data_IF_705001171287
#
_entry.id   IF_705001171287
#
_cell.length_a   1.000
_cell.length_b   1.000
_cell.length_c   1.000
_cell.angle_alpha   90.00
_cell.angle_beta   90.00
_cell.angle_gamma   90.00
#
_symmetry.space_group_name_H-M   'P 1'
#
loop_
_entity.id
_entity.type
_entity.pdbx_description
1 polymer ?
#
# COMPACT_ATOMS: atom_id res chain seq x y z
N UNK A 1 -37.38 10.38 10.90
CA UNK A 1 -36.92 10.41 12.78
C UNK A 1 -35.50 11.17 12.12
N UNK A 2 -33.94 10.74 11.96
CA UNK A 2 -33.08 11.09 12.10
C UNK A 2 -32.81 12.53 10.94
N UNK A 3 -33.34 12.25 10.06
CA UNK A 3 -33.18 13.60 8.59
C UNK A 3 -34.41 14.48 9.60
N UNK A 4 -35.31 14.25 9.69
CA UNK A 4 -36.11 15.79 10.39
C UNK A 4 -35.37 16.42 11.62
N UNK A 5 -34.79 15.62 12.37
CA UNK A 5 -34.06 16.01 13.51
C UNK A 5 -32.83 16.78 13.14
N UNK A 6 -32.08 16.62 11.68
CA UNK A 6 -30.99 17.41 11.33
C UNK A 6 -31.99 18.90 10.87
N UNK A 7 -32.94 18.82 10.55
CA UNK A 7 -33.73 20.28 9.88
C UNK A 7 -33.37 21.41 10.97
N UNK A 8 -33.24 21.27 12.77
CA UNK A 8 -33.17 22.02 13.49
C UNK A 8 -31.74 22.34 13.48
N UNK A 9 -30.93 21.92 13.10
CA UNK A 9 -29.44 22.13 12.91
C UNK A 9 -29.01 23.64 12.15
N UNK A 10 -28.53 24.48 12.52
CA UNK A 10 -28.06 25.79 11.68
C UNK A 10 -27.07 25.55 11.26
N UNK A 11 -26.71 25.22 9.54
CA UNK A 11 -25.66 24.68 9.14
C UNK A 11 -25.29 25.62 7.89
N UNK A 12 -24.10 25.92 7.63
CA UNK A 12 -23.39 26.30 6.92
C UNK A 12 -22.10 25.24 5.96
N UNK A 13 -22.19 25.78 5.04
CA UNK A 13 -21.09 24.93 3.56
C UNK A 13 -20.09 25.52 3.74
N UNK A 14 -18.85 24.75 3.73
CA UNK A 14 -17.46 25.61 2.79
C UNK A 14 -17.36 24.79 1.49
N UNK A 15 -16.70 25.19 0.64
CA UNK A 15 -15.91 24.29 -0.49
C UNK A 15 -14.74 24.23 -0.63
N UNK A 16 -14.12 23.32 -0.77
CA UNK A 16 -13.12 23.62 -2.15
C UNK A 16 -12.66 22.32 -2.95
N UNK A 17 -12.06 22.65 -4.29
CA UNK A 17 -11.40 21.88 -5.00
C UNK A 17 -10.07 21.85 -4.52
N UNK A 18 -9.50 19.93 -4.59
CA UNK A 18 -8.64 19.74 -4.59
C UNK A 18 -8.01 18.90 -5.51
N UNK A 19 -6.79 18.88 -5.99
CA UNK A 19 -6.04 18.29 -7.15
C UNK A 19 -6.07 17.12 -6.69
N UNK A 20 -6.24 15.82 -7.33
CA UNK A 20 -6.47 14.16 -7.09
C UNK A 20 -5.00 13.71 -7.91
N UNK A 21 -4.42 14.38 -8.45
CA UNK A 21 -2.80 13.35 -9.43
C UNK A 21 -2.31 12.81 -8.47
N UNK A 22 -1.91 13.05 -7.42
CA UNK A 22 -0.76 12.68 -6.20
C UNK A 22 -1.54 11.19 -5.23
N UNK A 23 -2.62 11.55 -5.07
CA UNK A 23 -3.81 10.86 -4.34
C UNK A 23 -4.55 9.43 -5.36
N UNK A 24 -4.03 9.90 -6.24
CA UNK A 24 -4.05 8.47 -7.81
C UNK A 24 -3.09 7.65 -7.73
N UNK A 25 -1.97 8.57 -7.68
CA UNK A 25 -0.35 7.60 -8.45
C UNK A 25 -0.44 7.12 -6.99
N UNK A 26 -0.21 7.90 -5.72
CA UNK A 26 0.56 7.34 -4.62
C UNK A 26 -0.83 6.13 -4.43
N UNK A 27 -1.82 5.87 -4.44
CA UNK A 27 -2.77 4.90 -4.10
C UNK A 27 -2.26 3.69 -4.95
N UNK A 28 -1.50 4.34 -6.13
CA UNK A 28 -1.51 3.22 -6.96
C UNK A 28 -0.50 2.46 -6.59
N UNK A 29 0.41 3.38 -6.73
CA UNK A 29 1.78 2.41 -5.75
C UNK A 29 1.57 1.42 -4.88
N UNK A 30 0.57 1.89 -3.70
CA UNK A 30 0.65 1.35 -2.08
C UNK A 30 -0.14 -0.12 -2.55
N UNK A 31 -0.75 -0.03 -3.52
CA UNK A 31 -1.97 -1.26 -4.28
C UNK A 31 -1.06 -2.67 -4.99
N UNK A 32 -0.26 -1.64 -5.63
CA UNK A 32 0.72 -2.60 -6.40
C UNK A 32 1.66 -3.08 -5.29
N UNK A 33 2.19 -2.55 -4.22
CA UNK A 33 2.56 -3.37 -3.65
C UNK A 33 1.89 -4.16 -2.71
N UNK A 34 0.42 -3.78 -1.96
CA UNK A 34 0.06 -4.79 -1.08
C UNK A 34 -0.53 -5.97 -2.09
N UNK A 35 -0.82 -5.94 -3.57
CA UNK A 35 -1.18 -6.96 -4.38
C UNK A 35 0.15 -8.18 -4.38
N UNK A 36 1.38 -7.68 -4.49
CA UNK A 36 2.67 -8.59 -4.27
C UNK A 36 2.94 -9.12 -2.97
N UNK A 37 2.00 -8.54 -1.94
CA UNK A 37 2.66 -9.31 -0.60
C UNK A 37 1.42 -9.48 0.19
N UNK A 38 1.04 -9.06 1.24
CA UNK A 38 -0.22 -9.07 2.54
C UNK A 38 -1.76 -9.30 1.61
N UNK A 39 -2.04 -8.46 -0.13
CA UNK A 39 -3.14 -8.47 -0.48
C UNK A 39 -3.82 -7.75 0.09
N UNK A 40 -4.86 -7.51 -0.25
CA UNK A 40 -6.12 -6.58 0.03
C UNK A 40 -6.08 -4.97 -1.02
N UNK A 41 -6.53 -3.81 -0.50
CA UNK A 41 -6.71 -2.73 -1.34
C UNK A 41 -6.88 -1.54 -0.54
N UNK A 42 -6.29 -0.70 -0.80
CA UNK A 42 -6.37 0.73 -0.34
C UNK A 42 -7.32 1.39 -1.41
N UNK A 43 -8.59 2.48 -0.80
CA UNK A 43 -9.70 3.02 -1.41
C UNK A 43 -8.92 4.39 -1.37
N UNK A 44 -9.36 5.19 -2.28
CA UNK A 44 -9.61 6.95 -1.78
C UNK A 44 -10.16 7.53 -0.74
N UNK A 45 -11.22 6.71 -0.43
CA UNK A 45 -11.93 6.99 0.80
C UNK A 45 -11.17 6.77 2.27
N UNK A 46 -10.24 5.62 2.27
CA UNK A 46 -9.20 5.27 3.66
C UNK A 46 -7.90 6.50 3.97
N UNK A 47 -7.67 6.89 2.39
CA UNK A 47 -5.86 7.83 1.90
C UNK A 47 -6.97 9.22 3.09
N UNK A 48 -8.08 9.67 2.21
CA UNK A 48 -9.53 11.10 2.39
C UNK A 48 -9.50 11.00 4.03
N UNK A 49 -10.03 9.80 4.16
CA UNK A 49 -10.75 10.12 5.47
C UNK A 49 -9.61 9.86 6.67
N UNK A 50 -8.26 9.07 6.41
CA UNK A 50 -6.94 9.05 7.34
C UNK A 50 -6.26 10.73 7.44
N UNK A 51 -6.15 11.76 6.14
CA UNK A 51 -5.98 12.69 6.30
C UNK A 51 -7.24 13.72 6.32
N UNK A 52 -8.37 13.56 6.81
CA UNK A 52 -9.16 14.39 7.39
C UNK A 52 -8.65 14.26 9.30
N UNK A 53 -8.63 12.89 9.31
CA UNK A 53 -8.25 12.37 11.00
C UNK A 53 -7.14 13.30 11.48
N UNK A 54 -6.01 13.48 10.16
CA UNK A 54 -4.60 14.14 10.39
C UNK A 54 -5.31 15.39 10.65
N UNK A 55 -5.69 16.22 9.62
CA UNK A 55 -6.11 17.48 9.43
C UNK A 55 -6.77 18.01 11.24
N UNK A 56 -7.78 16.89 11.71
CA UNK A 56 -8.59 17.56 13.09
C UNK A 56 -7.53 17.01 14.05
N UNK A 57 -6.61 16.49 14.25
CA UNK A 57 -5.47 16.52 15.39
C UNK A 57 -4.78 17.47 15.32
N UNK A 58 -4.93 18.46 14.04
CA UNK A 58 -4.26 19.64 14.23
C UNK A 58 -4.78 21.10 14.70
N UNK A 59 -6.13 20.41 14.33
CA UNK A 59 -7.87 21.76 14.34
C UNK A 59 -8.61 20.92 15.82
N UNK A 60 -7.86 20.33 17.39
CA UNK A 60 -8.64 19.93 18.04
C UNK A 60 -10.03 20.74 18.58
N UNK A 61 -10.20 21.90 17.97
CA UNK A 61 -10.74 23.25 18.30
C UNK A 61 -12.54 22.86 17.38
N UNK A 62 -12.53 21.67 16.11
CA UNK A 62 -13.24 21.29 15.52
C UNK A 62 -13.59 19.70 15.67
N UNK A 63 -13.09 19.52 16.71
CA UNK A 63 -13.06 17.96 17.06
C UNK A 63 -14.57 18.36 18.68
N UNK A 64 -16.10 19.23 18.16
CA UNK A 64 -16.63 19.68 18.96
C UNK A 64 -17.98 19.09 18.60
N UNK A 65 -19.24 19.16 19.65
CA UNK A 65 -20.37 18.70 19.30
C UNK A 65 -21.07 20.48 20.38
N UNK A 66 -22.12 20.55 20.02
CA UNK A 66 -23.66 21.23 20.58
C UNK A 66 -24.09 20.69 21.66
N UNK A 67 -24.46 21.13 22.73
CA UNK A 67 -25.18 19.85 23.67
C UNK A 67 -25.70 21.47 24.46
N UNK A 68 -26.52 21.35 25.30
CA UNK A 68 -27.38 21.59 26.24
C UNK A 68 -26.92 21.11 27.90
N UNK A 69 -26.28 22.60 28.76
CA UNK A 69 -25.94 22.06 30.15
C UNK A 69 -26.66 23.23 30.88
N UNK A 70 -27.25 22.43 31.58
CA UNK A 70 -28.08 23.30 32.59
C UNK A 70 -29.39 23.94 31.57
N UNK A 71 -29.73 23.91 31.10
CA UNK A 71 -30.45 24.53 30.26
C UNK A 71 -30.41 25.90 29.38
N UNK A 72 -28.95 25.79 29.19
CA UNK A 72 -27.92 26.85 28.56
C UNK A 72 -27.33 25.97 27.69
N UNK A 73 -26.86 26.43 26.46
CA UNK A 73 -26.53 26.33 24.60
C UNK A 73 -24.44 26.16 25.77
N UNK A 74 -24.19 24.95 25.07
CA UNK A 74 -22.70 24.78 25.23
C UNK A 74 -22.21 24.24 24.03
N UNK A 75 -20.58 24.10 24.50
CA UNK A 75 -19.57 23.55 23.56
C UNK A 75 -18.67 22.81 24.16
N UNK A 76 -18.66 21.08 23.54
CA UNK A 76 -18.66 19.91 24.40
C UNK A 76 -17.29 20.00 23.16
N UNK A 77 -15.83 19.87 23.96
CA UNK A 77 -15.22 19.01 23.45
C UNK A 77 -14.98 17.66 23.14
N UNK A 78 -14.46 16.98 22.29
CA UNK A 78 -14.53 15.59 22.30
C UNK A 78 -12.77 14.76 22.89
N UNK A 79 -12.68 14.27 23.70
CA UNK A 79 -10.92 13.95 23.93
C UNK A 79 -10.61 13.46 22.83
N UNK A 80 -11.11 12.36 21.89
CA UNK A 80 -10.74 11.46 20.47
C UNK A 80 -11.68 11.57 19.30
N UNK A 81 -11.35 11.45 18.18
CA UNK A 81 -12.29 11.47 17.22
C UNK A 81 -12.60 10.17 16.98
N UNK A 82 -14.14 10.74 16.43
CA UNK A 82 -14.98 9.73 16.22
C UNK A 82 -15.32 9.73 14.54
N UNK A 83 -14.87 9.02 14.53
CA UNK A 83 -14.72 8.82 12.37
C UNK A 83 -16.07 8.15 11.75
N UNK A 84 -17.06 8.78 11.53
CA UNK A 84 -17.98 8.01 10.84
C UNK A 84 -18.10 7.73 9.34
N UNK A 85 -18.25 6.50 9.29
CA UNK A 85 -18.27 6.24 7.60
C UNK A 85 -19.79 6.19 6.79
N UNK A 86 -20.49 6.87 6.12
CA UNK A 86 -21.31 6.93 4.88
C UNK A 86 -21.55 5.68 4.28
N UNK A 87 -22.08 4.61 4.81
CA UNK A 87 -21.89 3.45 4.17
C UNK A 87 -23.54 2.98 3.18
N UNK A 88 -23.34 2.94 1.77
CA UNK A 88 -24.27 2.38 1.49
C UNK A 88 -24.49 0.69 1.24
N UNK A 89 -25.44 0.51 2.12
CA UNK A 89 -25.72 -0.98 1.66
C UNK A 89 -27.11 -1.68 0.99
N UNK A 90 -27.24 -2.12 0.15
CA UNK A 90 -28.13 -2.64 -0.77
C UNK A 90 -28.69 -3.80 -0.01
N UNK A 91 -29.70 -4.17 0.39
CA UNK A 91 -30.75 -5.06 1.08
C UNK A 91 -30.61 -6.45 0.03
N UNK A 92 -31.52 -7.78 -0.11
CA UNK A 92 -31.47 -8.80 -1.04
C UNK A 92 -32.91 -8.37 -2.19
N UNK A 93 -33.25 -7.41 -2.03
CA UNK A 93 -34.60 -6.66 -3.02
C UNK A 93 -34.18 -5.83 -3.45
N UNK A 94 -32.80 -5.13 -3.23
CA UNK A 94 -31.87 -4.14 -4.45
C UNK A 94 -32.59 -2.58 -3.54
N UNK A 95 -33.21 -3.10 -2.26
CA UNK A 95 -33.63 -1.20 -1.88
C UNK A 95 -32.45 -0.81 -0.77
N UNK A 96 -31.59 0.75 -1.05
CA UNK A 96 -30.32 1.33 -0.89
C UNK A 96 -30.71 1.28 0.92
N UNK A 97 -29.94 1.62 1.81
CA UNK A 97 -30.08 1.78 2.78
C UNK A 97 -29.07 2.40 3.70
N UNK A 98 -28.66 3.90 4.12
CA UNK A 98 -27.64 4.68 4.48
C UNK A 98 -27.35 3.94 5.52
N UNK A 99 -25.89 3.24 5.74
CA UNK A 99 -25.44 3.50 7.64
C UNK A 99 -24.20 4.13 8.01
N UNK A 100 -23.94 4.69 8.97
CA UNK A 100 -23.10 5.71 9.14
C UNK A 100 -22.43 4.76 10.63
N UNK A 101 -21.52 3.65 10.44
CA UNK A 101 -21.02 2.96 11.62
C UNK A 101 -19.60 4.24 12.06
N UNK A 102 -18.89 4.14 13.26
CA UNK A 102 -17.93 4.77 13.96
C UNK A 102 -16.82 4.05 14.21
N UNK A 103 -16.04 4.73 13.44
CA UNK A 103 -14.30 4.46 13.89
C UNK A 103 -13.85 5.22 15.36
N UNK A 104 -13.85 4.51 16.17
CA UNK A 104 -13.98 5.02 17.65
C UNK A 104 -12.08 5.31 17.70
N UNK A 105 -12.01 6.87 18.50
CA UNK A 105 -10.61 6.86 18.78
C UNK A 105 -9.46 7.26 17.23
N UNK A 106 -9.87 7.61 16.46
CA UNK A 106 -9.17 7.28 14.99
C UNK A 106 -8.34 8.29 15.24
N UNK A 107 -8.06 8.99 15.98
CA UNK A 107 -6.60 10.01 16.18
C UNK A 107 -5.60 8.88 16.81
N UNK A 108 -5.94 8.13 17.40
CA UNK A 108 -4.92 7.12 18.24
C UNK A 108 -4.37 5.94 16.93
N UNK A 109 -4.74 5.81 16.30
CA UNK A 109 -4.72 4.89 15.22
C UNK A 109 -3.55 5.37 13.97
N UNK A 110 -2.77 4.28 13.60
CA UNK A 110 -1.87 3.96 12.52
C UNK A 110 -2.34 4.52 11.27
N UNK A 111 -2.12 4.44 9.69
CA UNK A 111 -3.29 4.74 8.66
C UNK A 111 -3.27 2.54 7.97
N UNK A 112 -2.65 1.84 8.71
CA UNK A 112 -2.75 0.49 8.84
C UNK A 112 -3.59 0.10 9.52
N UNK A 113 -3.46 0.37 10.79
CA UNK A 113 -4.80 0.56 11.44
C UNK A 113 -6.18 0.86 11.59
N UNK A 114 -6.05 2.36 10.99
CA UNK A 114 -7.57 2.75 10.04
C UNK A 114 -8.05 1.67 9.27
N UNK A 115 -7.02 1.43 8.05
CA UNK A 115 -8.10 0.92 6.96
C UNK A 115 -8.20 -0.72 7.27
N UNK A 116 -7.46 -1.34 8.09
CA UNK A 116 -7.94 -1.98 9.17
C UNK A 116 -9.62 -2.05 9.94
N UNK A 117 -9.96 -1.15 10.64
CA UNK A 117 -10.90 -0.97 11.32
C UNK A 117 -12.29 -0.05 10.08
N UNK A 118 -11.56 0.46 9.25
CA UNK A 118 -12.67 0.57 8.33
C UNK A 118 -12.86 -0.48 7.50
N UNK A 119 -12.14 -1.27 6.67
CA UNK A 119 -12.42 -2.74 6.09
C UNK A 119 -13.35 -3.41 7.02
N UNK A 120 -13.32 -3.70 8.26
CA UNK A 120 -13.98 -4.49 9.42
C UNK A 120 -15.46 -3.71 9.65
N UNK A 121 -15.65 -2.59 9.70
CA UNK A 121 -16.64 -2.04 9.86
C UNK A 121 -17.58 -2.13 8.40
N UNK A 122 -17.01 -1.99 7.08
CA UNK A 122 -17.78 -2.39 5.50
C UNK A 122 -18.31 -3.49 5.67
N UNK A 123 -17.26 -4.87 5.80
CA UNK A 123 -18.00 -5.96 6.33
C UNK A 123 -19.00 -6.25 7.22
N UNK A 124 -18.96 -5.95 8.03
CA UNK A 124 -20.06 -5.82 9.40
C UNK A 124 -21.47 -5.16 8.74
N UNK A 125 -21.22 -4.00 8.12
CA UNK A 125 -22.19 -3.59 7.66
C UNK A 125 -23.04 -4.23 6.67
N UNK A 126 -22.21 -4.82 5.51
CA UNK A 126 -22.84 -5.69 4.41
C UNK A 126 -23.07 -6.87 4.73
N UNK A 127 -22.88 -7.58 6.08
CA UNK A 127 -23.36 -8.73 6.71
C UNK A 127 -24.06 -8.43 7.83
N UNK A 128 -24.70 -7.43 7.45
CA UNK A 128 -25.55 -6.86 9.08
C UNK A 128 -25.60 -7.30 10.20
N UNK A 129 -24.16 -7.13 10.65
CA UNK A 129 -23.45 -7.63 12.21
C UNK A 129 -23.24 -6.43 12.79
N UNK A 130 -23.42 -5.56 12.51
CA UNK A 130 -22.95 -3.96 13.03
C UNK A 130 -24.03 -4.07 14.16
N UNK A 131 -23.60 -3.43 15.66
CA UNK A 131 -24.29 -3.44 16.35
C UNK A 131 -24.99 -1.68 17.25
N UNK A 132 -25.23 -1.99 18.24
CA UNK A 132 -25.95 -0.23 18.52
C UNK A 132 -24.71 0.75 18.83
N UNK A 133 -23.47 -0.32 19.46
CA UNK A 133 -22.51 0.62 19.67
C UNK A 133 -21.68 0.97 18.55
N UNK A 134 -21.92 0.30 17.45
CA UNK A 134 -20.79 0.97 16.30
C UNK A 134 -21.57 2.27 15.17
N UNK A 135 -23.08 2.59 15.98
CA UNK A 135 -23.17 3.99 15.70
C UNK A 135 -23.40 5.08 16.72
N UNK A 136 -22.48 4.92 17.77
CA UNK A 136 -22.52 6.02 18.72
C UNK A 136 -21.21 6.89 18.57
N UNK A 137 -21.30 8.00 19.17
CA UNK A 137 -19.70 8.90 19.16
C UNK A 137 -19.47 9.41 18.17
N UNK A 138 -19.75 9.59 17.13
CA UNK A 138 -19.28 10.38 16.08
C UNK A 138 -19.08 11.45 16.04
N UNK A 139 -18.43 11.87 16.31
CA UNK A 139 -18.11 14.05 15.98
C UNK A 139 -17.79 14.36 14.36
N UNK A 140 -17.15 13.55 13.30
CA UNK A 140 -17.41 13.52 12.59
C UNK A 140 -17.74 12.85 11.77
N UNK A 141 -18.56 13.09 10.26
CA UNK A 141 -18.95 11.93 9.35
C UNK A 141 -17.85 12.09 7.68
N UNK A 142 -17.30 11.32 7.09
CA UNK A 142 -17.13 11.30 6.03
C UNK A 142 -18.89 10.48 4.84
N UNK A 143 -18.75 11.43 4.01
CA UNK A 143 -19.65 10.52 2.64
C UNK A 143 -18.99 10.90 1.40
N UNK A 144 -19.01 9.56 0.17
CA UNK A 144 -18.33 9.87 -0.88
C UNK A 144 -19.52 9.38 -1.61
N UNK A 145 -20.38 10.31 -2.00
CA UNK A 145 -21.52 10.26 -3.36
C UNK A 145 -20.45 10.51 -4.55
N UNK A 146 -19.64 10.78 -4.93
CA UNK A 146 -18.49 10.85 -5.50
C UNK A 146 -18.40 9.58 -6.21
N UNK A 147 -18.35 8.54 -5.57
CA UNK A 147 -18.47 7.08 -6.43
C UNK A 147 -20.19 7.07 -7.94
N UNK A 148 -20.44 7.73 -7.30
CA UNK A 148 -21.41 7.77 -8.45
C UNK A 148 -21.74 8.85 -9.09
N UNK A 149 -20.64 9.72 -9.74
CA UNK A 149 -20.37 10.45 -10.46
C UNK A 149 -20.83 12.05 -10.04
N UNK A 150 -21.53 12.18 -8.16
CA UNK A 150 -22.01 13.70 -8.11
C UNK A 150 -20.50 14.26 -8.12
N UNK A 151 -20.12 15.01 -8.33
CA UNK A 151 -19.16 16.26 -8.67
C UNK A 151 -19.31 17.07 -7.03
N UNK A 152 -20.88 17.75 -6.70
CA UNK A 152 -20.52 18.30 -5.21
C UNK A 152 -21.72 17.89 -4.67
N UNK A 153 -21.47 17.72 -3.59
CA UNK A 153 -23.11 17.38 -2.59
C UNK A 153 -22.50 18.17 -1.38
N UNK A 154 -24.25 18.97 -0.82
CA UNK A 154 -24.22 19.55 0.85
C UNK A 154 -24.84 18.65 1.17
N UNK A 155 -23.95 17.36 2.09
CA UNK A 155 -24.49 16.71 3.18
C UNK A 155 -25.03 17.17 4.64
N UNK A 156 -26.40 16.82 4.97
CA UNK A 156 -27.16 16.98 6.28
C UNK A 156 -26.20 16.38 7.21
N UNK A 157 -25.89 17.44 7.83
CA UNK A 157 -25.16 17.25 9.38
C UNK A 157 -26.43 16.38 10.35
N UNK A 158 -25.70 15.36 11.22
CA UNK A 158 -26.77 14.61 12.22
C UNK A 158 -26.39 15.57 12.92
N UNK A 159 -27.28 15.21 13.78
CA UNK A 159 -27.38 15.82 15.34
C UNK A 159 -26.24 14.93 16.57
N UNK A 160 -25.94 15.59 17.03
CA UNK A 160 -24.64 15.37 18.08
C UNK A 160 -23.45 15.42 17.15
N UNK A 161 -22.87 16.11 16.22
CA UNK A 161 -22.41 15.73 15.32
C UNK A 161 -21.37 16.95 15.10
N UNK A 162 -20.27 17.64 14.89
CA UNK A 162 -19.69 19.19 14.70
C UNK A 162 -19.54 19.26 13.15
N UNK A 163 -19.17 18.40 12.27
CA UNK A 163 -19.09 18.32 11.44
C UNK A 163 -19.75 17.30 10.11
N UNK A 164 -19.70 17.45 8.93
CA UNK A 164 -19.60 16.43 8.26
C UNK A 164 -18.87 16.67 6.42
N UNK A 165 -18.07 15.86 6.39
CA UNK A 165 -17.58 16.38 5.18
C UNK A 165 -18.19 15.38 3.68
N UNK A 166 -18.10 15.79 2.51
CA UNK A 166 -18.69 15.38 1.45
C UNK A 166 -17.82 15.92 0.23
N UNK A 167 -17.37 14.05 -0.30
CA UNK A 167 -16.44 14.37 -1.48
C UNK A 167 -16.79 14.20 -2.71
N UNK A 168 -16.57 14.88 -3.93
CA UNK A 168 -17.11 14.66 -5.09
C UNK A 168 -16.90 13.61 -6.09
N UNK A 169 -17.01 13.26 -7.20
CA UNK A 169 -16.11 12.49 -8.05
C UNK A 169 -15.04 13.28 -8.13
N UNK A 170 -13.96 12.32 -8.82
CA UNK A 170 -12.78 12.26 -9.39
C UNK A 170 -12.83 12.61 -10.62
N UNK A 171 -12.57 13.91 -11.81
CA UNK A 171 -12.46 14.04 -13.06
C UNK A 171 -11.63 15.06 -13.30
N UNK A 172 -11.65 15.59 -14.60
CA UNK A 172 -11.10 16.37 -15.19
C UNK A 172 -12.17 17.59 -14.96
N UNK A 173 -11.64 18.83 -14.80
CA UNK A 173 -12.67 20.61 -14.81
C UNK A 173 -13.51 19.81 -15.85
N UNK A 174 -14.79 20.60 -15.92
CA UNK A 174 -15.10 20.35 -16.67
C UNK A 174 -14.98 20.93 -18.20
N UNK A 175 -14.54 22.00 -18.20
CA UNK A 175 -13.75 23.00 -19.26
C UNK A 175 -12.84 22.42 -20.41
N UNK A 176 -12.64 21.04 -19.84
CA UNK A 176 -11.54 20.23 -20.91
C UNK A 176 -11.89 18.70 -21.40
N UNK A 177 -13.38 19.09 -20.98
CA UNK A 177 -13.88 17.68 -21.51
C UNK A 177 -14.33 17.96 -23.23
N UNK A 178 -12.98 16.37 -23.98
CA UNK A 178 -12.87 16.28 -25.05
C UNK A 178 -11.44 16.98 -25.23
N UNK A 179 -10.67 17.05 -24.58
CA UNK A 179 -9.20 16.94 -24.91
C UNK A 179 -8.64 15.59 -24.29
N UNK A 180 -7.66 15.27 -25.32
CA UNK A 180 -7.21 13.87 -25.08
C UNK A 180 -6.34 14.19 -23.31
N UNK A 181 -6.42 13.30 -22.81
CA UNK A 181 -5.69 12.94 -21.27
C UNK A 181 -3.94 12.81 -21.64
N UNK A 182 -3.67 12.42 -22.55
CA UNK A 182 -2.01 12.55 -23.34
C UNK A 182 -1.81 14.14 -23.12
N UNK A 183 -2.75 14.96 -23.98
CA UNK A 183 -2.33 16.46 -24.02
C UNK A 183 -3.07 17.24 -22.91
N UNK A 184 -3.65 17.39 -21.94
CA UNK A 184 -3.82 17.62 -20.83
C UNK A 184 -3.14 17.12 -19.98
N UNK A 185 -1.93 15.90 -19.84
CA UNK A 185 -1.18 15.76 -18.84
C UNK A 185 0.18 16.46 -19.34
N UNK A 186 0.21 16.88 -20.95
CA UNK A 186 1.42 17.31 -21.50
C UNK A 186 1.16 19.25 -20.69
N UNK A 187 -0.16 19.72 -20.22
CA UNK A 187 -0.28 20.52 -19.82
C UNK A 187 0.09 20.61 -18.19
N UNK A 188 0.36 19.59 -17.80
CA UNK A 188 -0.06 19.72 -16.47
C UNK A 188 -1.52 19.91 -15.65
N UNK A 189 -2.17 19.61 -16.31
CA UNK A 189 -3.84 19.41 -16.58
C UNK A 189 -4.17 17.80 -15.77
N UNK A 190 -4.70 17.60 -14.12
CA UNK A 190 -4.90 16.42 -13.82
C UNK A 190 -6.49 16.84 -13.49
N UNK A 191 -6.58 15.74 -12.78
CA UNK A 191 -7.92 15.29 -11.98
C UNK A 191 -8.12 16.04 -10.78
N UNK A 192 -9.15 16.76 -10.81
CA UNK A 192 -9.78 17.26 -9.29
C UNK A 192 -10.89 16.79 -8.79
N UNK A 193 -10.69 17.00 -7.23
CA UNK A 193 -12.20 16.36 -6.47
C UNK A 193 -12.18 17.96 -5.69
N UNK A 194 -14.14 17.64 -5.46
CA UNK A 194 -14.78 18.56 -4.83
C UNK A 194 -14.70 18.35 -3.22
N UNK A 195 -14.22 19.01 -1.97
CA UNK A 195 -14.80 18.55 -0.62
C UNK A 195 -15.54 19.69 -0.44
N UNK A 196 -17.05 19.46 0.43
CA UNK A 196 -17.73 20.23 1.23
C UNK A 196 -17.48 19.78 2.59
N UNK A 197 -17.37 20.67 3.41
CA UNK A 197 -17.67 20.86 4.39
C UNK A 197 -18.89 21.13 5.09
N UNK A 198 -19.94 20.55 5.38
CA UNK A 198 -20.93 20.83 6.51
C UNK A 198 -20.40 21.21 7.75
N UNK A 199 -21.28 22.10 8.83
CA UNK A 199 -21.18 22.14 10.24
C UNK A 199 -21.98 22.60 10.51
N UNK A 200 -22.09 22.45 12.16
CA UNK A 200 -22.79 23.47 12.80
C UNK A 200 -22.03 25.02 13.10
N UNK A 201 -23.23 25.63 12.35
CA UNK A 201 -22.93 27.17 12.61
C UNK A 201 -22.73 27.97 13.71
N UNK A 202 -23.64 27.08 14.54
CA UNK A 202 -23.60 27.78 16.48
C UNK A 202 -22.30 27.41 17.14
N UNK A 203 -21.40 26.19 16.53
CA UNK A 203 -20.38 26.15 17.21
C UNK A 203 -18.87 26.31 16.55
N UNK A 204 -18.98 25.64 15.22
CA UNK A 204 -17.96 26.29 13.97
C UNK A 204 -18.18 27.39 13.08
N UNK A 205 -17.00 28.08 12.61
CA UNK A 205 -17.18 29.20 12.07
C UNK A 205 -16.86 29.02 10.64
N UNK A 206 -17.11 29.48 9.62
CA UNK A 206 -16.38 29.60 8.22
C UNK A 206 -15.16 29.37 7.99
N UNK A 207 -14.36 30.23 8.80
CA UNK A 207 -13.29 30.08 8.72
C UNK A 207 -12.63 28.85 9.15
N UNK A 208 -12.40 28.34 9.72
CA UNK A 208 -12.16 27.55 10.74
C UNK A 208 -12.92 26.00 9.93
N UNK A 209 -14.06 26.17 8.94
CA UNK A 209 -14.19 25.08 8.23
C UNK A 209 -12.96 24.91 6.78
N UNK A 210 -13.05 26.48 6.43
CA UNK A 210 -12.08 26.84 5.32
C UNK A 210 -10.48 26.34 5.41
N UNK A 211 -10.31 26.36 6.88
CA UNK A 211 -8.76 25.95 7.13
C UNK A 211 -8.37 24.34 7.15
N UNK A 212 -9.61 23.92 7.55
CA UNK A 212 -9.56 23.15 8.12
C UNK A 212 -9.49 21.87 6.01
N UNK A 213 -10.28 22.48 5.41
CA UNK A 213 -9.89 22.07 3.78
C UNK A 213 -8.73 22.44 3.49
N UNK A 214 -8.32 23.17 4.04
CA UNK A 214 -6.87 23.98 3.45
C UNK A 214 -5.75 22.72 3.96
N UNK A 215 -6.01 22.68 5.26
CA UNK A 215 -5.19 21.20 5.30
C UNK A 215 -5.02 19.82 5.00
N UNK A 216 -6.63 19.58 4.70
CA UNK A 216 -6.79 18.56 3.99
C UNK A 216 -6.36 18.78 2.59
N UNK A 217 -6.24 19.54 2.00
CA UNK A 217 -5.43 19.60 0.71
C UNK A 217 -4.35 19.67 0.75
N UNK A 218 -3.57 20.48 1.78
CA UNK A 218 -2.18 19.97 2.35
C UNK A 218 -1.38 18.58 2.36
N UNK A 219 -1.90 18.05 3.20
CA UNK A 219 -2.41 16.48 3.31
C UNK A 219 -2.20 15.15 1.71
N UNK A 220 -3.46 16.01 1.33
CA UNK A 220 -3.46 15.32 0.37
C UNK A 220 -2.17 15.48 -1.40
N UNK A 221 -1.99 16.62 -0.85
CA UNK A 221 -0.94 17.35 -1.85
C UNK A 221 0.00 16.47 -1.42
N UNK A 222 0.41 16.50 -0.84
CA UNK A 222 2.26 15.48 -0.20
C UNK A 222 2.81 16.76 0.62
N UNK A 223 2.70 17.94 1.22
CA UNK A 223 2.97 19.12 1.09
C UNK A 223 3.72 19.19 2.74
N UNK A 224 3.36 18.17 3.73
CA UNK A 224 3.74 17.54 5.14
C UNK A 224 4.18 16.37 5.03
N UNK A 225 4.75 15.52 4.53
CA UNK A 225 5.09 14.06 4.19
C UNK A 225 3.82 13.34 4.82
N UNK A 226 2.92 13.80 4.66
CA UNK A 226 1.59 13.01 4.68
C UNK A 226 1.96 11.42 3.89
N UNK A 227 1.83 11.32 2.48
CA UNK A 227 1.97 10.09 1.77
C UNK A 227 3.60 9.02 2.67
N UNK A 228 4.72 9.81 2.84
CA UNK A 228 5.95 9.14 3.64
C UNK A 228 5.41 8.26 4.89
N UNK A 229 4.32 8.92 5.87
CA UNK A 229 3.66 8.17 7.04
C UNK A 229 3.29 7.02 6.24
N UNK A 230 2.42 7.15 5.35
CA UNK A 230 1.14 6.58 5.27
C UNK A 230 2.17 5.29 4.67
N UNK A 231 3.21 5.49 3.45
CA UNK A 231 3.90 4.20 3.29
C UNK A 231 4.69 4.10 4.00
N UNK A 232 5.28 4.38 4.98
CA UNK A 232 5.92 3.78 6.29
C UNK A 232 5.00 2.90 7.18
N UNK A 233 3.94 3.45 7.52
CA UNK A 233 2.61 2.56 7.99
C UNK A 233 2.42 1.22 7.07
N UNK A 234 2.27 1.21 6.15
CA UNK A 234 1.94 0.22 4.93
C UNK A 234 3.47 -0.55 4.59
N UNK A 235 4.13 -0.14 5.16
CA UNK A 235 5.30 -1.16 4.62
C UNK A 235 6.19 -1.17 3.25
N UNK A 236 5.22 -0.10 2.40
CA UNK A 236 5.69 0.35 1.15
C UNK A 236 7.15 0.53 0.88
N UNK A 237 7.81 0.01 0.53
CA UNK A 237 9.61 0.49 -0.25
C UNK A 237 10.08 1.64 -0.90
N UNK A 238 8.89 1.54 -1.74
CA UNK A 238 9.00 2.69 -2.52
C UNK A 238 9.11 4.37 -2.15
N UNK A 239 9.36 5.72 -2.82
CA UNK A 239 9.04 6.53 -2.29
C UNK A 239 8.16 7.35 -3.27
N UNK A 240 7.04 7.87 -2.37
CA UNK A 240 5.64 8.22 -3.03
C UNK A 240 6.16 9.53 -4.01
N UNK A 241 5.19 9.42 -4.68
CA UNK A 241 5.09 10.70 -5.81
C UNK A 241 5.11 11.83 -4.87
N UNK A 242 5.66 12.88 -5.54
CA UNK A 242 5.74 14.24 -5.28
C UNK A 242 5.56 15.39 -6.42
N UNK A 243 4.97 16.81 -5.83
CA UNK A 243 4.39 17.74 -6.99
C UNK A 243 6.08 18.29 -7.00
N UNK A 244 6.57 18.49 -8.12
CA UNK A 244 7.80 19.07 -8.96
C UNK A 244 7.53 20.62 -8.35
N UNK A 245 8.21 21.51 -7.37
CA UNK A 245 7.96 23.07 -7.31
C UNK A 245 7.43 23.86 -8.92
N UNK A 246 8.23 23.46 -9.56
CA UNK A 246 7.92 24.60 -11.01
C UNK A 246 7.89 23.33 -11.61
N UNK A 247 6.63 23.33 -12.47
CA UNK A 247 6.61 22.66 -13.30
C UNK A 247 6.67 23.37 -15.16
N UNK A 248 7.58 23.23 -15.36
CA UNK A 248 7.88 24.20 -16.89
C UNK A 248 8.19 23.31 -17.93
N UNK A 249 7.30 23.59 -19.08
CA UNK A 249 7.74 22.42 -20.26
C UNK A 249 8.59 23.49 -20.95
N UNK A 250 10.28 22.51 -20.60
CA UNK A 250 10.73 22.95 -22.73
C UNK A 250 10.81 21.84 -22.59
N UNK A 251 10.40 22.38 -24.61
CA UNK A 251 11.03 21.17 -25.55
C UNK A 251 12.25 20.51 -25.27
N UNK A 252 13.53 21.63 -25.47
CA UNK A 252 14.72 20.85 -24.94
C UNK A 252 14.50 19.65 -24.02
N UNK A 253 14.26 19.95 -22.83
CA UNK A 253 14.04 18.69 -22.07
C UNK A 253 13.28 17.84 -22.36
N UNK A 254 12.31 17.51 -22.59
CA UNK A 254 11.39 17.14 -23.71
C UNK A 254 12.22 15.78 -24.37
N UNK A 255 12.95 16.51 -25.28
CA UNK A 255 13.66 15.52 -26.22
C UNK A 255 14.93 14.75 -25.62
N UNK A 256 15.26 14.92 -24.34
CA UNK A 256 16.45 14.41 -23.51
C UNK A 256 15.55 13.22 -23.17
N UNK A 257 14.32 13.18 -22.40
CA UNK A 257 13.24 12.60 -21.86
C UNK A 257 14.10 10.63 -22.33
N UNK A 258 14.19 10.33 -23.47
CA UNK A 258 14.21 9.06 -23.61
C UNK A 258 15.38 8.40 -23.20
N UNK A 259 16.40 9.39 -23.73
CA UNK A 259 17.71 8.75 -23.00
C UNK A 259 17.59 8.72 -21.27
N UNK A 260 16.92 9.59 -20.63
CA UNK A 260 17.03 8.87 -18.78
C UNK A 260 16.40 7.77 -18.65
N UNK A 261 15.53 7.76 -19.48
CA UNK A 261 14.92 6.38 -19.23
C UNK A 261 15.67 5.02 -19.77
N UNK A 262 16.40 5.23 -20.64
CA UNK A 262 17.43 4.08 -20.19
C UNK A 262 18.20 4.58 -19.26
N UNK A 263 18.69 5.60 -18.95
CA UNK A 263 20.29 5.47 -17.54
C UNK A 263 19.12 4.95 -16.50
N UNK A 264 17.40 5.68 -16.02
CA UNK A 264 17.10 4.54 -15.43
C UNK A 264 17.21 3.76 -14.94
N UNK A 265 16.39 2.74 -16.23
CA UNK A 265 16.72 1.64 -16.33
C UNK A 265 18.13 0.84 -15.65
N UNK A 266 19.09 1.58 -16.51
CA UNK A 266 20.38 0.99 -15.91
C UNK A 266 20.72 0.89 -14.07
N UNK A 267 20.02 1.85 -13.83
CA UNK A 267 20.58 2.47 -12.64
C UNK A 267 20.02 1.64 -11.61
N UNK A 268 19.19 1.14 -11.90
CA UNK A 268 17.89 0.03 -11.47
C UNK A 268 18.56 -1.61 -11.72
N UNK A 269 19.06 -1.98 -12.49
CA UNK A 269 20.37 -3.32 -13.04
C UNK A 269 20.97 -2.88 -12.11
N UNK A 270 21.78 -1.81 -11.98
CA UNK A 270 23.27 -2.17 -10.90
C UNK A 270 23.23 -1.34 -9.61
N UNK A 271 22.19 -1.15 -9.12
CA UNK A 271 21.96 -0.03 -7.98
C UNK A 271 20.57 -0.72 -7.43
N UNK A 272 19.22 -1.50 -7.90
CA UNK A 272 18.61 -1.22 -7.28
C UNK A 272 18.34 -2.68 -6.21
N UNK A 273 19.35 -3.47 -6.23
CA UNK A 273 19.41 -4.46 -4.97
C UNK A 273 19.87 -3.17 -3.70
N UNK A 274 20.22 -2.23 -3.99
CA UNK A 274 20.38 -1.78 -2.56
C UNK A 274 19.38 -1.19 -1.92
N UNK A 275 17.69 -0.93 -2.83
CA UNK A 275 16.83 -0.36 -2.40
C UNK A 275 15.78 -1.80 -1.87
N UNK A 276 16.49 -2.96 -2.08
CA UNK A 276 15.92 -4.49 -1.87
C UNK A 276 15.09 -4.72 -0.36
N UNK A 277 14.00 -4.54 -0.91
CA UNK A 277 13.48 -4.95 0.83
C UNK A 277 13.95 -6.44 1.81
N UNK A 278 15.08 -6.83 1.90
CA UNK A 278 15.74 -8.38 2.21
C UNK A 278 15.30 -8.12 3.87
N UNK A 279 15.69 -6.93 4.76
CA UNK A 279 15.05 -6.99 5.71
C UNK A 279 13.85 -7.32 6.73
N UNK A 280 13.43 -8.37 6.49
CA UNK A 280 11.95 -8.90 7.53
C UNK A 280 11.80 -8.43 8.82
N UNK A 281 12.74 -7.76 9.51
CA UNK A 281 12.35 -7.12 10.77
C UNK A 281 11.96 -5.50 10.13
N UNK A 282 12.00 -4.87 9.26
CA UNK A 282 11.72 -3.81 8.50
C UNK A 282 12.48 -2.50 9.03
N UNK A 283 13.71 -2.62 9.74
CA UNK A 283 14.41 -1.43 11.04
C UNK A 283 14.18 -0.36 10.28
N UNK A 284 14.16 -0.14 8.57
CA UNK A 284 14.49 0.93 7.66
C UNK A 284 14.10 0.55 6.49
N UNK A 285 13.69 1.70 5.70
CA UNK A 285 13.03 1.61 4.81
C UNK A 285 14.30 1.80 3.89
N UNK A 286 14.95 0.98 3.22
CA UNK A 286 16.31 1.08 1.88
C UNK A 286 15.83 2.12 0.60
N UNK A 287 16.22 3.32 0.24
CA UNK A 287 16.16 3.91 -0.64
C UNK A 287 17.64 4.39 -1.24
N UNK A 288 17.20 4.62 -2.68
CA UNK A 288 18.51 4.63 -3.10
C UNK A 288 18.31 6.40 -4.11
N UNK A 289 19.08 7.12 -3.96
CA UNK A 289 18.55 8.68 -5.09
C UNK A 289 18.58 8.10 -6.75
N UNK A 290 19.47 7.55 -7.02
CA UNK A 290 19.69 7.36 -8.72
C UNK A 290 18.41 6.37 -8.81
N UNK A 291 17.53 5.83 -7.99
CA UNK A 291 16.31 4.97 -8.48
C UNK A 291 15.19 5.99 -8.35
N UNK A 292 15.34 7.14 -8.19
CA UNK A 292 14.02 8.64 -8.07
C UNK A 292 13.72 9.20 -9.23
N UNK A 293 12.60 8.86 -10.03
CA UNK A 293 12.20 9.81 -11.01
C UNK A 293 12.82 11.11 -11.10
N UNK A 294 12.50 12.01 -10.04
CA UNK A 294 13.46 13.26 -9.63
C UNK A 294 14.86 13.51 -10.47
N UNK A 295 15.48 12.04 -9.88
CA UNK A 295 17.13 12.34 -10.72
C UNK A 295 17.13 12.19 -11.76
N UNK A 296 16.03 12.06 -12.79
CA UNK A 296 16.42 12.03 -14.64
C UNK A 296 15.47 13.22 -15.02
N UNK A 297 15.02 13.73 -14.05
CA UNK A 297 14.11 15.04 -14.76
C UNK A 297 12.78 14.53 -15.04
N UNK A 298 12.33 13.35 -14.56
CA UNK A 298 11.33 12.41 -14.44
C UNK A 298 10.27 13.29 -13.84
N UNK A 299 8.69 13.36 -13.92
CA UNK A 299 7.54 13.33 -12.75
C UNK A 299 6.68 12.71 -12.98
N UNK A 300 5.25 13.42 -12.21
CA UNK A 300 4.38 12.33 -11.79
C UNK A 300 3.34 12.71 -13.47
N UNK A 301 3.83 13.58 -14.13
CA UNK A 301 2.78 13.67 -15.40
C UNK A 301 3.62 13.22 -16.35
N UNK A 302 4.76 12.57 -16.54
CA UNK A 302 5.24 11.74 -17.70
C UNK A 302 4.70 10.41 -17.53
N UNK A 303 4.36 9.23 -16.27
CA UNK A 303 4.24 8.30 -15.78
C UNK A 303 2.85 7.77 -16.91
N UNK A 304 2.17 8.64 -18.16
CA UNK A 304 1.26 8.15 -18.47
C UNK A 304 1.67 7.92 -20.06
N UNK A 305 3.14 8.54 -20.13
CA UNK A 305 3.60 9.00 -21.63
C UNK A 305 4.60 7.23 -21.68
N UNK A 306 4.46 7.20 -22.85
CA UNK A 306 5.36 6.08 -23.87
C UNK A 306 6.03 6.33 -24.22
N UNK A 307 7.78 5.61 -23.82
CA UNK A 307 9.20 5.54 -23.88
C UNK A 307 9.83 4.39 -24.64
N UNK A 308 10.61 4.56 -25.07
CA UNK A 308 11.53 3.56 -25.11
C UNK A 308 12.32 3.00 -24.36
N UNK A 309 12.14 1.57 -24.48
CA UNK A 309 12.34 0.60 -22.98
C UNK A 309 13.82 0.25 -23.65
N UNK A 310 14.61 0.23 -25.26
CA UNK A 310 15.34 -0.71 -25.61
C UNK A 310 15.50 -2.00 -25.05
N UNK A 311 14.06 -2.93 -25.56
CA UNK A 311 13.98 -3.99 -24.77
C UNK A 311 13.89 -4.67 -23.64
N UNK A 312 13.86 -3.69 -22.44
CA UNK A 312 13.53 -4.16 -21.52
C UNK A 312 11.98 -4.21 -21.34
N UNK A 313 11.90 -5.65 -20.01
CA UNK A 313 10.68 -6.41 -20.43
C UNK A 313 9.55 -6.95 -21.63
N UNK A 314 10.81 -7.04 -22.73
CA UNK A 314 10.17 -7.69 -24.40
C UNK A 314 9.57 -6.79 -25.20
N UNK A 315 9.52 -5.39 -24.73
CA UNK A 315 8.30 -4.49 -25.19
C UNK A 315 9.49 -3.61 -25.61
N UNK A 316 9.52 -2.82 -27.24
CA UNK A 316 9.81 -1.61 -27.75
C UNK A 316 9.63 -0.40 -26.92
N UNK A 317 8.25 -0.42 -26.60
CA UNK A 317 7.45 0.95 -26.06
C UNK A 317 6.80 0.68 -24.52
N UNK A 318 6.89 1.28 -23.99
CA UNK A 318 6.06 0.91 -22.72
C UNK A 318 5.22 2.25 -21.68
N UNK A 319 4.40 2.70 -21.03
CA UNK A 319 4.42 3.59 -20.29
C UNK A 319 5.54 3.46 -18.97
N UNK A 320 5.78 4.82 -18.26
CA UNK A 320 6.96 5.07 -17.35
C UNK A 320 6.21 4.28 -16.47
N UNK A 321 4.77 4.18 -16.24
CA UNK A 321 4.42 3.85 -14.57
C UNK A 321 4.53 2.36 -15.17
N UNK A 322 4.15 1.64 -16.36
CA UNK A 322 4.94 0.17 -16.49
C UNK A 322 5.87 -0.11 -16.18
N UNK A 323 7.04 0.54 -16.99
CA UNK A 323 8.40 0.47 -16.83
C UNK A 323 9.03 0.42 -14.76
N UNK A 324 8.21 1.31 -14.86
CA UNK A 324 8.59 1.71 -12.86
C UNK A 324 8.19 0.11 -12.73
N UNK A 325 6.65 -0.03 -12.40
CA UNK A 325 6.42 -1.20 -12.06
C UNK A 325 7.32 -2.19 -12.01
N UNK A 326 7.37 -2.82 -13.43
CA UNK A 326 8.31 -3.99 -13.57
C UNK A 326 9.70 -3.85 -13.29
N UNK A 327 10.52 -2.55 -13.35
CA UNK A 327 11.64 -2.18 -12.72
C UNK A 327 11.82 -2.77 -10.88
N UNK A 328 10.81 -2.26 -10.32
CA UNK A 328 10.19 -2.23 -8.75
C UNK A 328 10.34 -3.75 -8.93
N UNK A 329 9.40 -4.53 -9.18
CA UNK A 329 8.78 -6.11 -9.31
C UNK A 329 10.31 -6.76 -9.45
N UNK A 330 11.18 -6.71 -10.10
CA UNK A 330 12.60 -7.03 -10.56
C UNK A 330 13.51 -6.71 -9.74
N UNK A 331 13.63 -5.48 -9.23
CA UNK A 331 15.13 -5.34 -8.77
C UNK A 331 14.76 -5.09 -7.28
N UNK A 332 13.78 -4.47 -6.59
CA UNK A 332 13.45 -3.66 -4.93
C UNK A 332 12.78 -4.62 -4.44
N UNK A 333 11.77 -5.82 -5.04
CA UNK A 333 11.16 -6.64 -3.97
C UNK A 333 11.99 -7.26 -3.09
N UNK A 334 11.55 -8.48 -2.28
CA UNK A 334 12.39 -9.34 -1.22
C UNK A 334 13.43 -9.70 -1.85
N UNK A 335 14.34 -9.69 -2.95
CA UNK A 335 15.35 -10.55 -3.31
C UNK A 335 16.34 -9.19 -3.97
N UNK A 336 16.86 -9.16 -3.70
CA UNK A 336 18.42 -7.96 -4.07
C UNK A 336 18.91 -8.97 -5.29
N UNK A 337 19.48 -8.72 -6.39
CA UNK A 337 19.91 -9.14 -7.82
C UNK A 337 21.52 -8.55 -8.29
N UNK A 338 22.41 -9.02 -8.04
CA UNK A 338 23.30 -8.69 -8.87
C UNK A 338 23.83 -9.15 -9.52
N UNK A 339 24.07 -8.91 -10.99
CA UNK A 339 24.40 -9.66 -12.25
C UNK A 339 25.36 -8.52 -13.06
N UNK A 340 25.63 -7.50 -13.16
CA UNK A 340 26.31 -6.74 -13.76
C UNK A 340 27.80 -6.17 -13.79
N UNK A 341 28.30 -6.81 -12.79
CA UNK A 341 29.54 -7.41 -12.66
C UNK A 341 29.92 -8.18 -13.91
N UNK A 342 29.38 -9.18 -14.59
CA UNK A 342 29.14 -10.45 -15.13
C UNK A 342 30.09 -9.41 -16.34
N UNK A 343 31.49 -9.93 -16.69
CA UNK A 343 31.64 -9.41 -18.03
C UNK A 343 31.17 -10.00 -19.41
N UNK A 344 31.02 -10.83 -19.33
CA UNK A 344 29.99 -11.95 -20.63
C UNK A 344 29.49 -10.72 -21.11
N UNK A 345 29.06 -10.38 -22.24
CA UNK A 345 27.48 -9.22 -22.69
C UNK A 345 26.19 -10.37 -22.82
N UNK A 346 27.01 -11.53 -23.42
CA UNK A 346 25.93 -12.49 -23.46
C UNK A 346 24.99 -13.17 -22.22
N UNK A 347 25.79 -13.97 -21.54
CA UNK A 347 25.78 -14.30 -20.11
C UNK A 347 24.61 -13.24 -19.39
N UNK A 348 25.37 -11.84 -19.48
CA UNK A 348 24.55 -11.04 -18.89
C UNK A 348 23.51 -10.56 -19.32
N UNK A 349 23.18 -10.80 -20.87
CA UNK A 349 22.12 -10.14 -21.25
C UNK A 349 21.03 -11.54 -21.19
N UNK A 350 21.39 -13.00 -21.02
CA UNK A 350 20.43 -14.09 -20.42
C UNK A 350 19.98 -13.87 -18.90
N UNK A 351 20.69 -13.38 -18.23
CA UNK A 351 20.43 -13.01 -17.20
C UNK A 351 19.19 -11.98 -17.14
N UNK A 352 19.22 -11.10 -17.59
CA UNK A 352 18.57 -10.07 -18.02
C UNK A 352 17.53 -10.28 -18.74
N UNK A 353 17.23 -11.04 -19.43
CA UNK A 353 16.33 -11.84 -20.44
C UNK A 353 14.95 -12.43 -19.29
N UNK A 354 15.74 -12.95 -18.75
CA UNK A 354 15.03 -14.12 -17.59
C UNK A 354 14.07 -13.68 -16.30
N UNK A 355 15.17 -12.65 -15.62
CA UNK A 355 15.11 -11.63 -14.24
C UNK A 355 13.72 -10.61 -15.09
N UNK A 356 13.51 -10.05 -16.28
CA UNK A 356 13.11 -8.90 -16.51
C UNK A 356 12.13 -9.40 -17.04
N UNK A 357 11.18 -9.84 -16.19
CA UNK A 357 9.70 -10.26 -17.09
C UNK A 357 8.67 -9.96 -16.12
N UNK A 358 7.30 -10.15 -16.58
CA UNK A 358 6.23 -9.40 -15.39
C UNK A 358 6.40 -10.45 -14.71
N UNK A 359 6.10 -10.27 -12.69
CA UNK A 359 5.84 -11.29 -11.62
C UNK A 359 4.54 -11.74 -12.20
N UNK A 360 5.18 -13.34 -12.20
CA UNK A 360 4.19 -14.08 -11.90
C UNK A 360 3.95 -15.32 -10.41
N UNK A 361 2.90 -15.03 -9.87
CA UNK A 361 2.81 -15.27 -8.34
C UNK A 361 2.29 -17.05 -8.75
N UNK A 362 3.32 -17.68 -7.21
CA UNK A 362 3.47 -19.19 -7.51
C UNK A 362 1.79 -20.03 -7.44
N UNK A 363 1.37 -20.66 -8.50
CA UNK A 363 0.62 -21.24 -8.61
C UNK A 363 -0.44 -21.63 -6.97
N UNK A 364 -1.21 -21.91 -6.25
CA UNK A 364 -1.89 -22.25 -4.79
C UNK A 364 -1.17 -23.57 -4.88
N UNK A 365 -1.28 -24.85 -5.61
CA UNK A 365 -0.06 -26.17 -5.22
C UNK A 365 1.12 -25.55 -4.87
N UNK A 366 2.04 -24.73 -5.82
CA UNK A 366 2.96 -24.67 -5.11
C UNK A 366 3.34 -23.90 -3.96
N UNK A 367 2.40 -22.86 -3.88
CA UNK A 367 2.28 -22.10 -2.70
C UNK A 367 2.12 -23.37 -1.52
N UNK A 368 1.09 -24.52 -1.52
CA UNK A 368 0.75 -24.98 -0.37
C UNK A 368 2.01 -25.93 -0.21
N UNK A 369 3.05 -26.11 -1.52
CA UNK A 369 4.47 -27.10 -1.88
C UNK A 369 5.46 -26.20 -1.08
N UNK A 370 5.70 -25.48 -0.77
CA UNK A 370 6.42 -24.29 -0.08
C UNK A 370 6.07 -24.19 1.65
N UNK A 371 4.59 -23.65 1.87
CA UNK A 371 4.19 -24.18 3.03
C UNK A 371 4.73 -25.43 3.72
N UNK A 372 3.91 -26.23 2.98
CA UNK A 372 4.33 -27.45 3.65
C UNK A 372 5.69 -27.98 4.09
N UNK A 373 6.78 -27.76 3.24
CA UNK A 373 8.18 -27.75 3.21
C UNK A 373 8.41 -27.10 4.04
N UNK A 374 7.95 -25.91 4.59
CA UNK A 374 8.52 -24.99 5.44
C UNK A 374 8.47 -25.43 6.75
N UNK A 375 7.03 -26.03 7.08
CA UNK A 375 6.54 -26.82 8.16
C UNK A 375 7.29 -28.00 8.41
N UNK A 376 7.91 -28.56 7.83
CA UNK A 376 8.41 -29.64 7.96
C UNK A 376 9.62 -29.61 8.56
N UNK A 377 10.49 -28.18 7.68
CA UNK A 377 11.70 -28.26 8.30
C UNK A 377 11.62 -27.19 9.47
N UNK A 378 10.79 -26.93 9.83
CA UNK A 378 10.77 -25.89 11.27
C UNK A 378 10.48 -27.14 12.23
N UNK A 379 9.10 -27.66 12.03
CA UNK A 379 9.01 -28.45 13.55
C UNK A 379 10.23 -29.73 13.47
N UNK A 380 10.79 -30.00 12.57
CA UNK A 380 12.22 -30.95 12.69
C UNK A 380 13.49 -30.12 13.58
N UNK A 381 13.88 -28.59 13.61
CA UNK A 381 14.18 -28.10 14.20
C UNK A 381 13.61 -27.69 15.76
N UNK A 382 12.22 -27.42 15.93
CA UNK A 382 11.75 -27.53 16.66
C UNK A 382 11.79 -28.82 17.87
N UNK A 383 11.66 -30.14 17.25
CA UNK A 383 12.00 -31.38 17.91
C UNK A 383 13.05 -31.66 18.30
N UNK A 384 14.31 -30.87 17.57
CA UNK A 384 15.59 -31.45 17.83
C UNK A 384 15.95 -30.48 19.12
N UNK A 385 15.23 -29.08 19.00
CA UNK A 385 15.92 -28.33 19.74
C UNK A 385 14.96 -28.63 21.34
N UNK A 386 14.17 -29.71 21.48
CA UNK A 386 13.13 -29.83 22.45
C UNK A 386 14.15 -31.31 23.44
N UNK A 387 14.34 -32.30 22.24
CA UNK A 387 14.74 -33.84 22.89
C UNK A 387 15.91 -34.05 22.60
N UNK A 388 17.19 -33.17 21.98
CA UNK A 388 17.99 -32.99 21.72
C UNK A 388 18.73 -32.05 22.63
N UNK A 389 18.62 -31.43 23.49
CA UNK A 389 19.33 -30.15 24.39
C UNK A 389 20.68 -30.72 24.45
N UNK A 390 21.50 -29.55 24.10
CA UNK A 390 22.83 -29.77 24.69
C UNK A 390 24.41 -30.47 23.38
N UNK A 391 23.02 -30.84 22.21
CA UNK A 391 23.61 -31.48 21.00
C UNK A 391 24.23 -30.61 20.26
N UNK A 392 25.16 -30.40 19.32
CA UNK A 392 25.45 -30.00 18.13
C UNK A 392 24.79 -30.57 17.32
N UNK A 393 23.80 -29.48 16.99
CA UNK A 393 22.70 -29.72 16.01
C UNK A 393 23.13 -28.79 14.16
N UNK A 394 23.81 -27.30 14.73
CA UNK A 394 23.99 -26.86 14.03
C UNK A 394 22.40 -26.23 12.81
N UNK A 395 21.43 -25.68 14.24
CA UNK A 395 20.05 -25.45 13.86
C UNK A 395 19.96 -24.45 12.36
N UNK A 396 19.32 -24.88 11.61
CA UNK A 396 18.70 -23.60 10.26
C UNK A 396 17.70 -22.86 10.75
N UNK A 397 17.34 -22.61 12.09
CA UNK A 397 16.59 -21.30 12.30
C UNK A 397 16.27 -19.92 12.17
N UNK A 398 15.75 -19.33 11.13
CA UNK A 398 15.92 -18.03 10.40
C UNK A 398 16.32 -18.58 9.00
N UNK A 399 16.42 -19.90 8.43
CA UNK A 399 17.08 -19.95 7.17
C UNK A 399 16.21 -21.57 6.36
N UNK A 400 15.05 -21.17 6.89
CA UNK A 400 13.48 -22.23 6.81
C UNK A 400 13.59 -22.31 5.15
N UNK A 401 13.97 -21.56 4.58
CA UNK A 401 13.42 -20.89 3.49
C UNK A 401 14.43 -21.56 2.23
N UNK A 402 15.48 -22.15 2.74
CA UNK A 402 16.77 -22.96 2.07
C UNK A 402 15.71 -24.15 1.92
N UNK A 403 15.10 -24.61 2.83
CA UNK A 403 14.95 -26.15 2.16
C UNK A 403 13.61 -26.24 0.95
N UNK A 404 12.61 -25.42 1.16
CA UNK A 404 11.93 -25.39 -0.34
C UNK A 404 12.59 -24.74 -1.36
N UNK A 405 13.70 -23.97 -1.35
CA UNK A 405 14.92 -23.13 -2.46
C UNK A 405 15.43 -24.44 -3.02
N UNK A 406 16.41 -25.57 -1.90
CA UNK A 406 16.80 -26.83 -2.67
C UNK A 406 15.97 -27.32 -3.58
N UNK A 407 14.56 -27.83 -3.35
CA UNK A 407 13.54 -28.67 -3.39
C UNK A 407 13.26 -28.40 -5.04
N UNK A 408 13.19 -26.92 -5.32
CA UNK A 408 12.70 -26.47 -6.30
C UNK A 408 13.85 -26.58 -6.96
N UNK A 409 14.96 -26.04 -6.76
CA UNK A 409 16.31 -26.15 -7.64
C UNK A 409 16.79 -27.72 -8.15
N UNK A 410 16.22 -28.47 -7.25
CA UNK A 410 16.50 -29.82 -7.35
C UNK A 410 15.25 -30.48 -8.22
N UNK A 411 14.10 -30.18 -8.03
CA UNK A 411 12.90 -30.04 -9.14
C UNK A 411 13.39 -29.40 -10.98
N UNK A 412 13.58 -28.45 -10.41
CA UNK A 412 13.89 -28.08 -12.02
C UNK A 412 15.20 -28.80 -13.05
N UNK A 413 16.36 -28.85 -11.88
CA UNK A 413 17.37 -29.41 -12.18
C UNK A 413 16.94 -30.81 -13.51
N UNK A 414 16.12 -31.96 -12.48
CA UNK A 414 15.85 -32.97 -12.82
C UNK A 414 14.63 -32.89 -14.21
N UNK A 415 14.13 -31.96 -14.41
CA UNK A 415 13.25 -31.04 -15.09
C UNK A 415 13.67 -30.90 -16.86
N UNK A 416 14.97 -30.43 -16.54
CA UNK A 416 16.08 -30.26 -17.63
C UNK A 416 16.68 -30.94 -17.99
N UNK A 417 16.75 -32.26 -17.52
CA UNK A 417 17.34 -33.31 -17.21
C UNK A 417 19.17 -33.85 -17.09
N UNK A 418 19.22 -32.86 -15.84
CA UNK A 418 20.67 -33.12 -14.85
C UNK A 418 20.41 -34.15 -14.41
N UNK A 419 21.12 -35.00 -14.45
CA UNK A 419 20.91 -36.49 -13.84
C UNK A 419 21.40 -36.39 -12.11
N UNK A 420 22.64 -36.06 -11.87
CA UNK A 420 23.43 -35.88 -10.84
C UNK A 420 23.50 -34.21 -10.31
N UNK A 421 23.67 -33.61 -9.01
CA UNK A 421 23.35 -32.87 -7.96
C UNK A 421 24.24 -32.95 -7.11
N UNK A 422 25.70 -32.30 -7.22
CA UNK A 422 26.19 -32.64 -5.62
C UNK A 422 26.42 -31.28 -4.86
N UNK A 423 25.79 -31.46 -3.71
CA UNK A 423 25.48 -30.32 -2.41
C UNK A 423 26.66 -30.20 -1.62
N UNK A 424 27.58 -29.09 -1.80
CA UNK A 424 28.56 -28.96 -0.52
C UNK A 424 27.77 -28.35 0.48
N UNK A 425 27.76 -28.91 1.98
CA UNK A 425 27.11 -27.75 2.96
C UNK A 425 28.42 -27.51 3.93
N UNK A 426 27.97 -26.25 4.66
CA UNK A 426 28.63 -26.20 6.04
C UNK A 426 27.92 -26.76 6.73
N UNK A 427 28.39 -26.24 8.39
CA UNK A 427 27.30 -27.09 9.19
C UNK A 427 26.06 -26.67 9.50
N UNK A 428 25.52 -25.02 9.18
CA UNK A 428 23.91 -24.68 9.53
C UNK A 428 23.09 -25.27 8.72
N UNK A 429 22.33 -26.09 9.26
CA UNK A 429 21.09 -26.20 8.96
C UNK A 429 21.56 -28.04 8.06
N UNK A 430 22.47 -28.35 8.20
CA UNK A 430 22.63 -30.15 7.61
C UNK A 430 21.72 -30.79 7.55
N UNK A 431 21.60 -30.99 9.10
CA UNK A 431 20.71 -32.53 9.46
C UNK A 431 19.38 -31.80 8.83
N UNK A 432 19.33 -30.64 8.72
CA UNK A 432 17.62 -30.20 7.66
C UNK A 432 17.51 -30.77 6.51
N UNK A 433 19.09 -30.44 5.65
CA UNK A 433 19.05 -30.69 4.48
C UNK A 433 18.70 -32.22 4.28
N UNK A 434 19.96 -32.92 5.06
CA UNK A 434 20.28 -34.15 4.89
C UNK A 434 18.31 -35.31 5.20
N UNK A 435 18.14 -34.28 5.93
CA UNK A 435 16.54 -35.18 6.54
C UNK A 435 15.69 -34.68 4.68
N UNK A 436 15.61 -33.58 4.89
CA UNK A 436 14.18 -32.90 3.92
C UNK A 436 14.38 -32.77 2.42
N UNK A 437 15.99 -33.06 2.19
CA UNK A 437 16.47 -32.99 0.81
C UNK A 437 16.84 -33.75 0.66
N UNK A 438 17.86 -34.81 0.77
CA UNK A 438 18.53 -36.25 0.98
C UNK A 438 18.14 -37.12 1.55
N UNK A 439 16.85 -37.10 1.78
CA UNK A 439 15.72 -38.33 2.03
C UNK A 439 16.38 -39.11 3.50
N UNK A 440 17.60 -38.57 4.26
CA UNK A 440 17.86 -39.42 5.52
C UNK A 440 17.04 -39.56 6.41
N UNK A 441 16.43 -40.45 6.89
CA UNK A 441 15.66 -40.71 7.34
C UNK A 441 15.75 -40.12 8.89
N UNK A 442 14.57 -39.87 9.93
CA UNK A 442 14.69 -38.70 11.45
C UNK A 442 15.34 -39.51 12.16
N UNK A 443 14.89 -41.41 11.66
CA UNK A 443 15.25 -42.39 13.20
C UNK A 443 16.88 -42.67 12.95
N UNK A 444 17.90 -42.60 12.00
CA UNK A 444 18.69 -42.70 11.38
C UNK A 444 19.71 -41.03 12.08
N UNK A 445 19.13 -40.41 12.27
CA UNK A 445 19.66 -38.90 12.58
C UNK A 445 19.75 -39.07 14.18
N UNK A 446 18.78 -39.46 14.71
CA UNK A 446 18.04 -39.99 16.33
C UNK A 446 19.19 -40.82 17.15
N UNK A 447 19.48 -41.79 16.09
CA UNK A 447 20.13 -42.89 16.98
C UNK A 447 21.45 -42.33 16.58
N UNK A 448 21.91 -41.32 15.56
CA UNK A 448 23.39 -41.06 15.78
C UNK A 448 23.79 -39.83 16.95
N UNK A 449 22.51 -39.56 17.41
CA UNK A 449 22.41 -38.10 18.34
C UNK A 449 22.94 -39.43 19.67
N UNK A 450 22.15 -40.49 19.76
CA UNK A 450 22.24 -41.35 21.10
C UNK A 450 23.31 -42.43 20.72
N UNK A 451 24.13 -41.93 20.03
CA UNK A 451 25.30 -42.77 20.02
C UNK A 451 25.90 -44.05 19.41
N UNK A 452 24.71 -44.62 18.88
CA UNK A 452 24.19 -45.48 18.41
C UNK A 452 24.71 -45.64 16.10
N UNK A 453 26.03 -46.10 16.11
CA UNK A 453 26.34 -45.88 14.84
C UNK A 453 25.94 -47.01 14.36
N UNK A 454 24.90 -47.34 12.90
CA UNK A 454 24.88 -48.05 12.37
C UNK A 454 26.17 -48.14 11.46
N UNK A 455 26.91 -49.37 11.29
CA UNK A 455 27.74 -49.07 9.82
C UNK A 455 27.34 -48.98 8.66
N UNK A 456 27.83 -48.75 7.66
CA UNK A 456 27.13 -48.51 6.44
C UNK A 456 26.99 -49.76 5.86
#
# INVERSE_FOLDING_TARGET
>A
KHMEASLSIPTATSQRQIPAKLLIENRALINAHLARTVGGKVSFTHLIGYALVEALCEMPDLNVRYTIEGGKPAVEQLAHIGFGLAIDVADAQGNHSLKVPVIHDADTLTFAEFVDAYQDLVARARTATLTTADFQGASVTLTNPGTLGTTTSVPRLMVGQGLIIGVGATDYPAEYRGVSPKRLAALGIGKTMFFSSTYDHRIIQGAASGRLLALVDAKLSGRDGFYERVFTSMHVPARPYAWEADYDYDPNHEKGKPARIAELIHAYRSRGHLAADTDPLAYRVRRHPDLDLSSYGLSVWDLDRPFPTGGFGGSDQMLLRDILTQLHDTYTRTVGIEYMHVQDPEQRAWVQKRIERPYEAPSPEAQRHILGTLIRAEAFEEFLQTKFMGQKRFSLEGGESLIPLLDHILADSARTGIHEVAIGMAHRGRLNVLANIAGKSYAQIFDEFEGNYMPN
#
